data_IF_284824713265
#
_entry.id   IF_284824713265
#
_cell.length_a   1.000
_cell.length_b   1.000
_cell.length_c   1.000
_cell.angle_alpha   90.00
_cell.angle_beta   90.00
_cell.angle_gamma   90.00
#
_symmetry.space_group_name_H-M   'P 1'
#
loop_
_entity.id
_entity.type
_entity.pdbx_description
1 polymer ?
#
# COMPACT_ATOMS: atom_id res chain seq x y z
N UNK A 1 -9.91 -5.77 2.75
CA UNK A 1 -10.38 -4.44 2.65
C UNK A 1 -11.01 -3.52 3.07
N UNK A 2 -10.84 -3.15 4.34
CA UNK A 2 -11.30 -2.22 5.32
C UNK A 2 -11.86 -1.09 4.89
N UNK A 3 -12.67 -0.10 4.65
CA UNK A 3 -13.01 0.92 3.85
C UNK A 3 -12.81 1.85 5.12
N UNK A 4 -11.71 2.25 5.35
CA UNK A 4 -11.20 3.20 5.52
C UNK A 4 -10.09 3.58 5.13
N UNK A 5 -10.42 5.00 4.24
CA UNK A 5 -9.79 6.00 3.21
C UNK A 5 -8.55 6.17 4.54
N UNK A 6 -7.36 5.81 4.67
CA UNK A 6 -6.65 6.59 5.89
C UNK A 6 -6.17 8.09 5.04
N UNK A 7 -6.91 8.92 6.11
CA UNK A 7 -7.07 11.03 6.09
C UNK A 7 -5.64 10.89 5.68
N UNK A 8 -4.63 10.76 5.78
CA UNK A 8 -3.22 11.42 5.74
C UNK A 8 -2.06 10.50 6.15
N UNK A 9 -0.95 11.13 6.00
CA UNK A 9 0.29 11.18 6.15
C UNK A 9 0.68 10.22 7.17
N UNK A 10 -0.14 10.89 8.70
CA UNK A 10 0.04 10.74 9.85
C UNK A 10 -0.36 8.87 10.15
N UNK A 11 -1.44 8.48 9.65
CA UNK A 11 -1.86 7.65 10.02
C UNK A 11 -1.26 6.28 9.05
N UNK A 12 -0.63 6.75 7.98
CA UNK A 12 0.09 5.58 6.99
C UNK A 12 1.22 5.20 7.56
N UNK A 13 1.90 5.90 8.53
CA UNK A 13 3.11 5.41 9.42
C UNK A 13 2.76 3.87 10.51
N UNK A 14 1.59 4.30 10.98
CA UNK A 14 1.87 2.88 11.71
C UNK A 14 1.15 1.50 11.04
N UNK A 15 0.87 1.66 9.50
CA UNK A 15 0.41 0.40 8.65
C UNK A 15 1.81 -0.23 8.14
N UNK A 16 1.89 -1.23 8.35
CA UNK A 16 3.13 -1.91 7.84
C UNK A 16 3.59 -2.16 6.05
N UNK A 17 1.56 -1.61 5.77
CA UNK A 17 2.08 -1.27 4.22
C UNK A 17 0.46 -0.36 3.60
N UNK A 18 0.70 0.52 3.45
CA UNK A 18 -0.33 1.66 3.29
C UNK A 18 0.06 2.37 1.34
N UNK A 19 -1.07 2.87 1.16
CA UNK A 19 -1.49 3.77 -0.21
C UNK A 19 -2.22 4.83 -0.33
N UNK A 20 -1.56 5.71 -0.56
CA UNK A 20 -2.38 7.32 -0.72
C UNK A 20 -3.24 7.34 -2.29
N UNK A 21 -4.25 7.06 -2.30
CA UNK A 21 -5.22 6.69 -2.98
C UNK A 21 -5.69 8.37 -4.04
N UNK A 22 -5.46 8.89 -5.60
CA UNK A 22 -6.07 10.10 -5.71
C UNK A 22 -7.18 10.23 -5.61
N UNK A 23 -7.56 11.65 -5.01
CA UNK A 23 -8.74 12.52 -4.89
C UNK A 23 -9.51 12.16 -6.27
N UNK A 24 -10.99 12.75 -6.31
CA UNK A 24 -11.72 13.13 -7.71
C UNK A 24 -11.11 13.89 -8.71
N UNK A 25 -11.14 13.61 -9.20
CA UNK A 25 -10.53 14.66 -10.62
C UNK A 25 -8.91 14.95 -10.60
N UNK A 26 -8.47 13.66 -9.33
CA UNK A 26 -6.58 14.31 -9.65
C UNK A 26 -6.24 13.50 -10.29
N UNK A 27 -4.35 13.55 -10.86
CA UNK A 27 -4.14 12.47 -11.61
C UNK A 27 -4.14 10.94 -11.11
N UNK A 28 -4.16 10.21 -12.15
CA UNK A 28 -4.24 8.92 -11.47
C UNK A 28 -2.76 8.10 -11.19
N UNK A 29 -1.86 8.57 -9.89
CA UNK A 29 -0.98 8.34 -9.15
C UNK A 29 -1.28 8.14 -7.75
N UNK A 30 -0.90 7.45 -7.46
CA UNK A 30 -1.02 6.58 -5.40
C UNK A 30 0.14 6.07 -5.23
N UNK A 31 0.87 7.00 -4.25
CA UNK A 31 2.42 6.73 -3.50
C UNK A 31 2.00 5.71 -2.75
N UNK A 32 2.82 4.68 -2.46
CA UNK A 32 3.01 3.29 -1.73
C UNK A 32 3.69 3.39 -0.49
N UNK A 33 3.38 2.95 0.58
CA UNK A 33 4.57 3.14 1.76
C UNK A 33 4.80 1.90 2.41
N UNK A 34 5.64 1.16 2.56
CA UNK A 34 6.04 0.20 3.35
C UNK A 34 6.63 0.22 4.52
N UNK A 35 6.30 0.09 5.56
CA UNK A 35 6.50 0.31 7.32
C UNK A 35 7.34 1.52 7.30
N UNK A 36 6.27 2.53 6.74
CA UNK A 36 6.06 3.74 6.81
C UNK A 36 7.05 4.89 5.91
N UNK A 37 7.58 4.06 5.22
CA UNK A 37 8.67 4.61 3.89
C UNK A 37 8.00 4.70 2.54
N UNK A 38 8.23 5.34 1.86
CA UNK A 38 7.81 5.66 0.40
C UNK A 38 8.52 4.72 -0.66
N UNK A 39 8.16 3.85 -1.21
CA UNK A 39 8.11 2.81 -1.69
C UNK A 39 8.28 3.01 -3.25
N UNK A 40 7.02 3.10 -4.05
CA UNK A 40 6.77 3.23 -4.95
C UNK A 40 5.74 4.10 -5.46
N UNK A 41 5.02 4.39 -6.26
CA UNK A 41 4.36 5.26 -7.00
C UNK A 41 3.71 4.49 -8.06
N UNK A 42 2.55 3.97 -7.99
CA UNK A 42 1.51 3.33 -9.00
C UNK A 42 0.74 4.85 -10.08
N UNK A 43 0.50 4.29 -11.04
CA UNK A 43 -0.12 5.05 -11.75
C UNK A 43 -0.89 4.50 -13.00
N UNK A 44 -1.81 5.37 -13.12
CA UNK A 44 -2.75 4.79 -14.24
C UNK A 44 -3.98 3.79 -13.66
N UNK A 45 -5.02 3.01 -14.23
CA UNK A 45 -6.27 2.75 -14.11
C UNK A 45 -5.81 1.13 -13.43
N UNK A 46 -4.80 0.80 -13.09
CA UNK A 46 -4.20 -1.03 -12.99
C UNK A 46 -3.96 -0.55 -11.17
N UNK A 47 -4.18 1.02 -10.66
CA UNK A 47 -3.02 0.70 -9.07
C UNK A 47 -3.64 -0.22 -8.29
N UNK A 48 -4.98 -0.27 -7.99
CA UNK A 48 -5.81 -1.44 -7.22
C UNK A 48 -4.81 -2.91 -7.65
N UNK A 49 -4.73 -3.42 -8.85
CA UNK A 49 -4.14 -4.66 -8.92
C UNK A 49 -2.69 -4.63 -8.14
N UNK A 50 -1.91 -3.47 -8.79
CA UNK A 50 -0.45 -3.58 -8.62
C UNK A 50 -0.06 -3.15 -6.93
N UNK A 51 -1.28 -2.82 -6.52
CA UNK A 51 -0.99 -2.52 -4.89
C UNK A 51 -1.59 -4.11 -4.21
N UNK A 52 -2.44 -5.07 -4.67
CA UNK A 52 -2.52 -5.89 -4.29
C UNK A 52 -1.46 -7.21 -4.68
N UNK A 53 -0.79 -6.98 -5.84
CA UNK A 53 0.57 -7.36 -5.62
C UNK A 53 1.67 -6.90 -4.92
N UNK A 54 1.39 -5.81 -4.61
CA UNK A 54 2.75 -5.69 -3.59
C UNK A 54 2.34 -6.08 -1.92
N UNK A 55 1.33 -6.10 -1.68
CA UNK A 55 0.52 -6.41 -0.41
C UNK A 55 0.98 -8.18 -0.53
N UNK A 56 0.38 -8.64 -1.34
CA UNK A 56 0.68 -10.21 -1.22
C UNK A 56 2.26 -10.89 -1.24
N UNK A 57 3.09 -9.62 -1.83
CA UNK A 57 4.50 -10.02 -2.07
C UNK A 57 5.20 -9.46 -0.28
N UNK A 58 4.41 -8.44 0.05
CA UNK A 58 4.72 -8.27 1.90
C UNK A 58 4.78 -9.42 2.49
N UNK A 59 2.99 -9.84 2.31
CA UNK A 59 2.82 -10.74 3.36
C UNK A 59 3.26 -12.41 2.89
N UNK A 60 3.98 -12.38 2.12
CA UNK A 60 4.70 -13.48 1.48
C UNK A 60 6.06 -13.29 1.95
N UNK A 61 6.97 -12.31 2.24
CA UNK A 61 8.14 -11.97 2.16
C UNK A 61 7.95 -11.92 4.02
N UNK A 62 7.20 -11.16 4.64
CA UNK A 62 7.63 -10.75 6.38
C UNK A 62 7.18 -12.54 7.26
N UNK A 63 5.91 -12.97 6.08
CA UNK A 63 5.08 -14.04 7.82
C UNK A 63 5.42 -15.28 6.77
N UNK A 64 5.91 -15.90 5.56
CA UNK A 64 6.36 -16.85 5.07
C UNK A 64 7.52 -18.12 5.84
N UNK A 65 8.33 -17.29 6.36
CA UNK A 65 9.20 -17.26 7.16
C UNK A 65 9.06 -17.41 9.06
N UNK A 66 7.78 -17.49 8.95
CA UNK A 66 7.32 -17.61 10.46
C UNK A 66 6.85 -18.35 10.80
N UNK A 67 6.34 -19.29 9.83
CA UNK A 67 5.87 -20.51 9.77
C UNK A 67 6.38 -22.15 10.18
N UNK A 68 7.89 -21.37 10.37
CA UNK A 68 8.59 -22.88 10.66
C UNK A 68 9.89 -22.06 11.50
N UNK A 69 9.35 -22.29 12.67
CA UNK A 69 9.85 -23.02 13.95
C UNK A 69 9.20 -22.66 15.17
#
# INVERSE_FOLDING_TARGET
VMGCVVNGPGESKHANIGISLPGSGEAPVAPVFVDGVRTVTLKGDHIASEFQQIVDQYVRRTYSAAALH
#
